data_IF_425796588016
#
_entry.id   IF_425796588016
#
_cell.length_a   1.000
_cell.length_b   1.000
_cell.length_c   1.000
_cell.angle_alpha   90.00
_cell.angle_beta   90.00
_cell.angle_gamma   90.00
#
_symmetry.space_group_name_H-M   'P 1'
#
loop_
_entity.id
_entity.type
_entity.pdbx_description
1 polymer ?
#
# COMPACT_ATOMS: atom_id res chain seq x y z
N UNK A 1 4.20 69.93 10.00
CA UNK A 1 2.63 68.40 10.36
C UNK A 1 3.12 67.10 9.73
N UNK A 2 3.53 66.28 9.97
CA UNK A 2 4.24 64.77 9.72
C UNK A 2 2.60 63.81 9.27
N UNK A 3 2.69 63.47 8.28
CA UNK A 3 1.68 62.31 7.58
C UNK A 3 1.93 61.26 8.20
N UNK A 4 1.35 60.81 9.57
CA UNK A 4 1.41 59.63 9.47
C UNK A 4 0.52 58.48 8.70
N UNK A 5 1.52 57.96 7.55
CA UNK A 5 1.38 56.64 6.34
C UNK A 5 1.04 55.31 7.47
N UNK A 6 -0.02 54.81 7.23
CA UNK A 6 -0.59 53.60 7.63
C UNK A 6 0.16 52.62 6.53
N UNK A 7 1.57 52.41 6.92
CA UNK A 7 1.90 51.58 5.51
C UNK A 7 1.50 50.46 5.41
N UNK A 8 0.19 50.11 5.98
CA UNK A 8 -0.57 49.11 5.21
C UNK A 8 -1.55 48.51 5.58
N UNK A 9 -2.64 49.67 4.91
CA UNK A 9 -4.36 49.26 5.22
C UNK A 9 -4.38 48.24 4.14
N UNK A 10 -4.88 46.78 5.65
CA UNK A 10 -5.14 45.39 5.34
C UNK A 10 -6.27 45.45 3.83
N UNK A 11 -5.78 44.71 2.81
CA UNK A 11 -6.91 45.34 1.33
C UNK A 11 -8.00 44.27 1.55
N UNK A 12 -8.88 44.47 0.96
CA UNK A 12 -9.92 43.32 0.51
C UNK A 12 -9.32 42.43 -0.21
N UNK A 13 -8.18 42.54 -1.27
CA UNK A 13 -7.76 41.35 -2.04
C UNK A 13 -7.09 40.27 -1.33
N UNK A 14 -6.03 41.08 -0.36
CA UNK A 14 -5.36 40.28 0.61
C UNK A 14 -6.10 38.91 1.71
N UNK A 15 -7.23 39.80 2.64
CA UNK A 15 -8.18 38.91 2.76
C UNK A 15 -8.76 38.21 2.36
N UNK A 16 -9.44 38.14 0.89
CA UNK A 16 -9.96 37.35 -0.11
C UNK A 16 -8.67 36.16 -0.51
N UNK A 17 -7.52 36.54 -0.30
CA UNK A 17 -6.75 35.83 -0.75
C UNK A 17 -6.35 34.98 0.17
N UNK A 18 -6.06 35.06 1.61
CA UNK A 18 -5.89 34.19 2.53
C UNK A 18 -7.41 33.32 3.17
N UNK A 19 -8.51 33.51 2.77
CA UNK A 19 -9.31 32.83 3.10
C UNK A 19 -9.80 31.99 1.75
N UNK A 20 -9.03 32.03 0.40
CA UNK A 20 -8.95 31.24 -0.62
C UNK A 20 -7.79 30.44 -0.36
N UNK A 21 -6.65 31.12 -0.54
CA UNK A 21 -5.72 30.43 -0.23
C UNK A 21 -5.29 29.11 0.79
N UNK A 22 -5.41 29.62 2.31
CA UNK A 22 -5.31 29.01 2.93
C UNK A 22 -5.88 27.35 3.10
N UNK A 23 -7.14 27.55 2.75
CA UNK A 23 -7.95 25.95 2.33
C UNK A 23 -7.29 25.51 1.16
N UNK A 24 -7.31 26.21 0.45
CA UNK A 24 -6.84 25.45 -1.02
C UNK A 24 -5.44 24.91 -1.20
N UNK A 25 -5.08 25.64 0.26
CA UNK A 25 -3.15 24.48 0.66
C UNK A 25 -3.38 23.81 1.26
N UNK A 26 -4.38 23.68 2.32
CA UNK A 26 -4.91 22.61 2.85
C UNK A 26 -5.02 21.38 2.12
N UNK A 27 -5.84 21.50 1.11
CA UNK A 27 -6.31 20.38 0.36
C UNK A 27 -5.41 20.44 -0.31
N UNK A 28 -4.71 21.13 -1.08
CA UNK A 28 -3.50 20.54 -1.71
C UNK A 28 -2.70 19.41 -1.20
N UNK A 29 -2.04 19.51 0.33
CA UNK A 29 -1.15 19.23 0.95
C UNK A 29 -1.79 17.56 1.15
N UNK A 30 -3.38 17.63 1.22
CA UNK A 30 -4.16 16.30 1.88
C UNK A 30 -4.53 15.82 0.58
N UNK A 31 -4.61 16.28 -0.40
CA UNK A 31 -4.68 15.33 -1.82
C UNK A 31 -3.01 15.19 -2.32
N UNK A 32 -2.11 15.66 -1.97
CA UNK A 32 -0.89 15.03 -2.35
C UNK A 32 -0.35 14.12 -1.75
N UNK A 33 -0.66 14.36 -0.34
CA UNK A 33 -0.45 12.94 0.61
C UNK A 33 -1.16 12.03 0.10
N UNK A 34 -2.66 12.13 0.00
CA UNK A 34 -3.34 10.46 -0.54
C UNK A 34 -2.81 10.30 -1.91
N UNK A 35 -2.19 11.27 -2.68
CA UNK A 35 -2.58 10.29 -4.50
C UNK A 35 -1.12 10.13 -4.30
N UNK A 36 -0.11 10.49 -3.71
CA UNK A 36 1.46 10.55 -3.42
C UNK A 36 1.30 8.55 -3.46
N UNK A 37 0.53 7.88 -2.49
CA UNK A 37 0.97 6.78 -2.84
C UNK A 37 0.89 5.90 -4.05
N UNK A 38 0.51 6.42 -4.85
CA UNK A 38 -0.34 5.85 -6.21
C UNK A 38 0.86 6.21 -7.48
N UNK A 39 1.70 7.30 -7.31
CA UNK A 39 2.84 7.34 -7.89
C UNK A 39 4.23 6.65 -7.87
N UNK A 40 3.83 5.41 -6.51
CA UNK A 40 4.91 4.89 -5.65
C UNK A 40 4.37 3.60 -6.33
N UNK A 41 3.72 3.38 -6.62
CA UNK A 41 3.07 1.99 -6.20
C UNK A 41 3.69 1.26 -6.73
N UNK A 42 3.66 -0.02 -6.63
CA UNK A 42 4.98 -1.21 -7.63
C UNK A 42 3.80 -1.12 -8.81
N UNK A 43 4.55 -1.42 -10.22
CA UNK A 43 3.88 -1.58 -11.43
C UNK A 43 2.95 -2.70 -11.26
N UNK A 44 1.55 -3.05 -11.90
CA UNK A 44 1.46 -4.17 -11.99
C UNK A 44 1.89 -5.63 -12.73
N UNK A 45 2.22 -6.75 -12.57
CA UNK A 45 2.56 -7.79 -13.52
C UNK A 45 2.43 -7.76 -14.88
N UNK A 46 2.88 -7.70 -15.40
CA UNK A 46 2.32 -7.70 -17.17
C UNK A 46 3.10 -9.21 -17.57
N UNK A 47 1.86 -9.81 -17.96
CA UNK A 47 2.09 -11.47 -19.07
C UNK A 47 3.41 -11.54 -20.02
N UNK A 48 4.29 -12.21 -19.63
CA UNK A 48 6.19 -12.56 -19.80
C UNK A 48 6.79 -11.16 -19.68
N UNK A 49 6.36 -10.92 -18.74
CA UNK A 49 7.43 -10.53 -17.36
C UNK A 49 8.07 -11.42 -16.45
N UNK A 50 9.42 -11.71 -16.21
CA UNK A 50 9.21 -12.23 -15.37
C UNK A 50 9.02 -12.26 -14.16
N UNK A 51 8.49 -13.19 -12.99
CA UNK A 51 8.05 -13.08 -11.54
C UNK A 51 8.94 -13.02 -10.66
N UNK A 52 9.00 -11.59 -10.24
CA UNK A 52 9.92 -11.26 -8.95
C UNK A 52 9.05 -11.08 -7.89
N UNK A 53 7.96 -11.63 -7.79
CA UNK A 53 7.02 -11.28 -6.50
C UNK A 53 7.49 -12.74 -5.79
N UNK A 54 7.03 -12.54 -4.33
CA UNK A 54 7.15 -13.66 -3.37
C UNK A 54 6.09 -14.71 -3.66
N UNK A 55 6.25 -16.25 -3.50
CA UNK A 55 5.09 -17.23 -3.70
C UNK A 55 3.90 -16.76 -3.17
N UNK A 56 2.82 -16.31 -3.30
CA UNK A 56 1.82 -16.17 -2.87
C UNK A 56 0.69 -17.28 -3.37
N UNK A 57 0.03 -17.73 -2.31
CA UNK A 57 -0.93 -18.81 -1.94
C UNK A 57 -2.25 -17.97 -1.29
N UNK A 58 -3.54 -18.18 -2.43
CA UNK A 58 -4.46 -17.80 -2.27
C UNK A 58 -5.52 -18.65 -1.48
N UNK A 59 -6.00 -18.77 -0.28
CA UNK A 59 -6.83 -19.93 0.01
C UNK A 59 -8.52 -19.05 -0.49
N UNK A 60 -9.28 -19.89 -0.80
CA UNK A 60 -10.73 -19.86 -0.75
C UNK A 60 -11.64 -20.05 0.25
N UNK A 61 -10.73 -20.87 1.69
CA UNK A 61 -11.21 -21.12 2.65
C UNK A 61 -11.28 -20.67 4.07
N UNK A 62 -12.57 -20.02 4.30
CA UNK A 62 -13.03 -19.43 5.60
C UNK A 62 -12.58 -20.00 6.73
N UNK A 63 -11.63 -21.48 7.04
CA UNK A 63 -11.11 -21.48 8.22
C UNK A 63 -9.29 -21.56 8.02
N UNK A 64 -8.93 -21.02 6.72
CA UNK A 64 -7.38 -20.56 6.84
C UNK A 64 -7.17 -19.17 7.33
N UNK A 65 -8.17 -18.41 7.90
CA UNK A 65 -7.99 -17.53 8.34
C UNK A 65 -8.06 -17.35 9.67
N UNK A 66 -8.30 -18.66 10.69
CA UNK A 66 -7.93 -18.38 12.27
C UNK A 66 -7.05 -19.61 12.69
N UNK A 67 -6.11 -19.80 11.89
CA UNK A 67 -4.36 -20.32 11.96
C UNK A 67 -3.69 -18.60 12.09
N UNK A 68 -3.34 -18.32 13.77
CA UNK A 68 -2.41 -17.02 13.95
C UNK A 68 -1.22 -17.47 13.22
N UNK A 69 -0.96 -18.21 12.77
CA UNK A 69 0.99 -18.78 12.00
C UNK A 69 1.05 -18.75 11.02
N UNK A 70 -0.26 -18.76 10.04
CA UNK A 70 -0.02 -19.15 8.47
C UNK A 70 0.21 -17.82 7.78
N UNK A 71 -0.18 -16.64 8.05
CA UNK A 71 -0.25 -15.46 7.78
C UNK A 71 1.93 -14.16 7.68
N UNK A 72 1.95 -14.84 8.79
CA UNK A 72 3.61 -13.82 9.34
C UNK A 72 4.57 -14.25 8.62
N UNK A 73 4.79 -15.69 8.20
CA UNK A 73 6.03 -16.87 7.72
C UNK A 73 6.32 -16.65 5.94
N UNK A 74 4.92 -16.25 5.55
CA UNK A 74 5.14 -16.05 3.76
C UNK A 74 5.40 -14.96 3.49
N UNK A 75 6.29 -14.15 4.43
CA UNK A 75 6.83 -12.89 3.87
C UNK A 75 8.64 -12.98 4.31
N UNK A 76 8.78 -13.33 5.77
CA UNK A 76 10.66 -13.59 6.23
C UNK A 76 11.10 -14.62 5.63
N UNK A 77 12.14 -14.39 4.86
CA UNK A 77 13.19 -15.46 5.18
C UNK A 77 13.77 -16.14 6.55
N UNK A 78 13.40 -17.07 6.55
CA UNK A 78 13.50 -17.94 8.28
C UNK A 78 14.08 -19.49 7.53
N UNK A 79 15.46 -19.19 7.97
CA UNK A 79 16.36 -20.36 8.22
C UNK A 79 15.81 -21.61 8.22
N UNK A 80 15.90 -22.44 7.68
CA UNK A 80 15.61 -24.09 7.79
C UNK A 80 16.51 -24.45 9.03
N UNK A 81 15.13 -24.29 9.95
CA UNK A 81 15.97 -25.01 11.63
C UNK A 81 14.90 -26.14 11.39
N UNK A 82 15.26 -27.37 11.00
CA UNK A 82 14.95 -28.33 11.02
C UNK A 82 14.66 -29.04 12.24
N UNK A 83 13.42 -29.05 12.67
CA UNK A 83 12.99 -29.69 14.09
C UNK A 83 11.89 -30.92 13.45
N UNK A 84 11.72 -32.14 13.43
CA UNK A 84 10.84 -33.09 13.60
C UNK A 84 9.37 -32.84 13.47
N UNK A 85 8.91 -33.08 12.98
CA UNK A 85 7.39 -33.00 13.33
C UNK A 85 6.90 -35.22 12.76
N UNK A 86 7.16 -35.59 13.29
CA UNK A 86 6.65 -37.29 13.06
C UNK A 86 5.38 -37.06 12.96
N UNK A 87 4.80 -37.83 11.96
CA UNK A 87 3.73 -38.61 11.85
C UNK A 87 2.54 -37.80 10.67
N UNK A 88 3.03 -37.41 9.71
CA UNK A 88 2.58 -36.99 8.67
C UNK A 88 1.97 -38.25 7.04
N UNK A 89 0.82 -39.25 7.81
CA UNK A 89 0.30 -39.91 6.27
C UNK A 89 -0.06 -39.35 5.19
N UNK A 90 0.24 -39.98 3.82
CA UNK A 90 0.67 -39.88 2.56
C UNK A 90 -0.53 -38.65 2.19
N UNK A 91 -0.56 -37.69 1.21
CA UNK A 91 -0.88 -37.53 0.30
C UNK A 91 -1.33 -38.33 -0.88
N UNK A 92 -2.52 -38.85 -1.46
CA UNK A 92 -3.18 -40.14 -2.07
C UNK A 92 -3.83 -39.58 -3.02
N UNK A 93 -4.16 -38.50 -3.25
CA UNK A 93 -5.33 -37.92 -4.04
C UNK A 93 -4.70 -36.64 -5.60
N UNK A 94 -5.24 -36.39 -6.56
CA UNK A 94 -6.09 -37.77 -7.60
C UNK A 94 -6.37 -37.33 -8.79
N UNK A 95 -5.45 -36.19 -9.35
CA UNK A 95 -5.83 -35.67 -10.70
C UNK A 95 -4.65 -34.70 -11.31
N UNK A 96 -5.25 -34.57 -12.13
CA UNK A 96 -4.39 -32.91 -12.97
C UNK A 96 -4.73 -32.31 -14.30
N UNK A 97 -4.58 -31.04 -14.41
CA UNK A 97 -4.74 -30.62 -15.48
C UNK A 97 -3.47 -29.39 -16.10
N UNK A 98 -3.42 -29.38 -17.45
CA UNK A 98 -1.95 -28.28 -17.98
C UNK A 98 -2.22 -27.66 -18.66
N UNK A 99 -2.05 -26.56 -19.78
CA UNK A 99 -1.86 -25.89 -21.16
C UNK A 99 -0.66 -24.95 -20.61
N UNK A 100 -0.52 -25.04 -22.15
CA UNK A 100 1.20 -24.07 -22.33
C UNK A 100 -0.09 -23.02 -23.17
N UNK A 101 -0.10 -21.32 -22.14
CA UNK A 101 -0.73 -20.28 -23.25
C UNK A 101 0.97 -19.47 -24.12
#
# INVERSE_FOLDING_TARGET
>A
MGRIGYRTAVTVVETVSVFALIPLGIYGVIMLLTLWPKFTQTPRYRPGQPWEYPPLWWSADPAAASAPEALSRAGEGAEHTDNDRAGAPAPTARGGARGSW
#
